data_IF_982182642821
#
_entry.id   IF_982182642821
#
_cell.length_a   1.000
_cell.length_b   1.000
_cell.length_c   1.000
_cell.angle_alpha   90.00
_cell.angle_beta   90.00
_cell.angle_gamma   90.00
#
_symmetry.space_group_name_H-M   'P 1'
#
loop_
_entity.id
_entity.type
_entity.pdbx_description
1 polymer ?
#
# COMPACT_ATOMS: atom_id res chain seq x y z
N UNK A 1 -10.27 11.98 -6.99
CA UNK A 1 -8.88 11.62 -6.72
C UNK A 1 -8.19 13.31 -6.52
N UNK A 2 -7.53 12.90 -5.20
CA UNK A 2 -5.96 13.56 -4.74
C UNK A 2 -4.55 13.72 -5.43
N UNK A 3 -4.60 14.98 -5.92
CA UNK A 3 -2.99 15.09 -6.42
C UNK A 3 -2.50 15.77 -5.38
N UNK A 4 -1.70 15.30 -4.22
CA UNK A 4 -1.18 15.86 -3.52
C UNK A 4 -0.70 15.26 -2.22
N UNK A 5 0.72 15.45 -2.07
CA UNK A 5 0.77 14.62 0.03
C UNK A 5 0.21 15.59 0.62
N UNK A 6 0.25 14.87 1.83
CA UNK A 6 -0.45 15.38 2.97
C UNK A 6 0.93 15.98 4.21
N UNK A 7 0.31 17.04 4.88
CA UNK A 7 0.60 17.08 6.18
C UNK A 7 0.17 17.44 6.97
N UNK A 8 0.68 16.75 8.80
CA UNK A 8 -0.05 17.21 9.80
C UNK A 8 0.03 18.67 10.04
N UNK A 9 1.56 19.31 9.57
CA UNK A 9 1.83 20.64 9.93
C UNK A 9 1.03 21.49 8.83
N UNK A 10 -0.16 22.05 9.37
CA UNK A 10 -1.02 23.19 8.42
C UNK A 10 -0.24 24.52 8.80
N UNK A 11 0.23 24.48 9.25
CA UNK A 11 0.74 26.32 9.96
C UNK A 11 1.92 26.56 9.43
N UNK A 12 2.39 25.22 8.87
CA UNK A 12 4.33 25.18 8.64
C UNK A 12 5.07 25.35 9.61
N UNK A 13 5.01 24.81 11.05
CA UNK A 13 5.84 25.66 11.81
C UNK A 13 7.10 24.16 11.66
N UNK A 14 7.25 23.64 10.61
CA UNK A 14 8.60 22.61 10.60
C UNK A 14 9.02 22.89 9.51
N UNK A 15 8.37 23.81 8.72
CA UNK A 15 9.08 24.19 7.54
C UNK A 15 9.24 23.00 6.68
N UNK A 16 7.94 22.05 6.42
CA UNK A 16 7.18 20.92 5.91
C UNK A 16 6.94 20.99 4.43
N UNK A 17 6.93 19.53 4.24
CA UNK A 17 6.67 19.51 2.76
C UNK A 17 5.20 20.50 2.52
N UNK A 18 4.94 20.64 0.80
CA UNK A 18 3.69 21.39 0.53
C UNK A 18 2.67 20.61 0.67
N UNK A 19 1.67 21.41 1.53
CA UNK A 19 -0.24 20.46 2.19
C UNK A 19 -0.82 21.87 1.36
N UNK A 20 -1.08 20.78 0.16
CA UNK A 20 -1.88 21.84 -0.52
C UNK A 20 -3.10 21.29 -0.48
N UNK A 21 -3.25 20.05 -0.07
CA UNK A 21 -5.05 19.86 0.19
C UNK A 21 -4.80 19.51 1.36
N UNK A 22 -5.51 19.69 2.44
CA UNK A 22 -4.71 19.67 3.99
C UNK A 22 -5.55 18.02 4.54
N UNK A 23 -5.00 17.59 5.51
CA UNK A 23 -4.94 16.52 5.79
C UNK A 23 -5.79 16.60 6.92
N UNK A 24 -7.26 15.70 7.32
CA UNK A 24 -8.50 15.83 7.74
C UNK A 24 -8.42 14.62 8.74
N UNK A 25 -8.11 15.16 9.60
CA UNK A 25 -8.06 13.82 11.36
C UNK A 25 -9.61 13.98 12.01
N UNK A 26 -9.77 13.27 11.36
CA UNK A 26 -11.66 12.92 11.52
C UNK A 26 -12.27 11.24 12.36
N UNK A 27 -10.78 10.67 12.42
CA UNK A 27 -11.49 9.44 12.63
C UNK A 27 -10.67 9.00 13.89
N UNK A 28 -10.64 8.77 15.09
CA UNK A 28 -10.33 8.26 16.16
C UNK A 28 -9.92 6.82 16.29
N UNK A 29 -9.03 6.30 16.15
CA UNK A 29 -8.57 4.78 16.14
C UNK A 29 -8.13 4.24 17.72
N UNK A 30 -8.59 3.59 18.37
CA UNK A 30 -8.40 2.72 19.94
C UNK A 30 -7.09 2.51 19.33
N UNK A 31 -5.79 2.64 20.23
CA UNK A 31 -4.65 2.80 20.43
C UNK A 31 -3.44 3.34 19.89
N UNK A 32 -4.12 4.33 18.75
CA UNK A 32 -3.54 4.96 17.95
C UNK A 32 -3.74 6.32 17.76
N UNK A 33 -5.46 6.78 18.30
CA UNK A 33 -5.80 8.05 18.22
C UNK A 33 -6.17 8.89 17.00
N UNK A 34 -6.21 10.08 16.72
CA UNK A 34 -6.73 10.44 15.38
C UNK A 34 -5.50 10.21 14.02
N UNK A 35 -6.06 9.47 13.06
CA UNK A 35 -6.00 9.16 12.26
C UNK A 35 -5.80 9.91 10.79
N UNK A 36 -4.75 10.32 10.03
CA UNK A 36 -4.78 11.17 8.70
C UNK A 36 -6.20 10.37 7.65
N UNK A 37 -6.96 10.84 7.41
CA UNK A 37 -7.97 9.98 6.25
C UNK A 37 -8.74 10.90 5.56
N UNK A 38 -8.61 10.25 4.13
CA UNK A 38 -9.34 11.26 2.36
C UNK A 38 -10.45 11.10 2.55
N UNK A 39 -11.39 9.60 3.92
CA UNK A 39 -12.79 9.56 3.57
C UNK A 39 -13.14 10.75 3.80
N UNK A 40 -13.19 11.82 4.90
CA UNK A 40 -13.66 13.02 5.06
C UNK A 40 -14.39 14.01 3.96
N UNK A 41 -13.38 13.94 3.16
CA UNK A 41 -13.85 14.34 1.58
C UNK A 41 -14.68 13.54 0.39
N UNK A 42 -14.99 12.49 1.02
CA UNK A 42 -16.28 11.62 0.14
C UNK A 42 -17.51 11.05 0.93
N UNK A 43 -17.68 11.17 2.67
CA UNK A 43 -18.76 11.16 3.15
C UNK A 43 -19.18 12.63 3.25
N UNK A 44 -20.59 12.98 2.34
CA UNK A 44 -20.94 14.14 1.85
C UNK A 44 -22.51 14.10 2.48
N UNK A 45 -22.66 13.50 2.60
CA UNK A 45 -24.40 13.03 2.69
C UNK A 45 -24.42 12.00 4.05
N UNK A 46 -25.97 11.83 4.90
CA UNK A 46 -26.08 10.48 5.20
C UNK A 46 -25.66 10.66 6.86
N UNK A 47 -24.69 11.61 6.91
CA UNK A 47 -23.88 12.21 8.43
C UNK A 47 -23.36 9.97 9.03
N UNK A 48 -22.89 9.37 8.26
CA UNK A 48 -22.09 8.69 8.73
C UNK A 48 -21.13 8.50 7.67
N UNK A 49 -19.85 7.62 8.07
CA UNK A 49 -18.68 7.51 7.26
C UNK A 49 -18.43 6.50 5.96
N UNK A 50 -19.57 6.19 5.48
CA UNK A 50 -19.99 5.99 4.03
C UNK A 50 -19.52 6.60 2.94
N UNK A 51 -18.35 6.19 2.22
CA UNK A 51 -17.98 6.85 0.96
C UNK A 51 -19.32 7.49 0.08
N UNK A 52 -19.62 8.47 -0.09
CA UNK A 52 -20.96 8.86 -1.33
C UNK A 52 -19.86 8.92 -2.31
N UNK A 53 -18.81 8.86 -2.74
CA UNK A 53 -18.02 8.92 -4.17
C UNK A 53 -16.41 8.28 -3.50
N UNK A 54 -16.17 7.32 -4.76
CA UNK A 54 -14.67 7.05 -4.65
C UNK A 54 -13.67 8.02 -4.51
N UNK A 55 -12.59 7.98 -3.71
CA UNK A 55 -11.84 8.70 -3.64
C UNK A 55 -10.48 7.75 -3.37
N UNK A 56 -9.83 8.18 -3.89
CA UNK A 56 -8.02 8.01 -4.06
C UNK A 56 -6.76 8.60 -4.06
N UNK A 57 -6.16 8.95 -3.53
CA UNK A 57 -4.22 9.71 -3.43
C UNK A 57 -3.54 9.45 -4.52
N UNK A 58 -2.71 10.51 -5.05
CA UNK A 58 -1.68 10.29 -5.32
C UNK A 58 -0.64 11.22 -5.07
N UNK A 59 -0.09 10.54 -3.83
CA UNK A 59 1.38 11.31 -3.04
C UNK A 59 2.20 12.08 -3.63
N UNK A 60 2.30 13.38 -3.86
CA UNK A 60 3.13 14.03 -4.88
C UNK A 60 3.43 15.24 -4.15
N UNK A 61 4.92 15.34 -3.96
CA UNK A 61 5.41 16.29 -3.43
C UNK A 61 5.96 17.13 -4.76
N UNK A 62 5.87 17.13 -5.60
CA UNK A 62 6.57 17.37 -6.84
C UNK A 62 6.67 16.94 -8.10
N UNK A 63 7.17 17.41 -9.18
CA UNK A 63 6.39 16.80 -10.51
C UNK A 63 7.18 15.74 -10.90
N UNK A 64 8.24 15.11 -9.92
CA UNK A 64 8.47 14.05 -10.60
C UNK A 64 7.73 12.77 -10.20
N UNK A 65 7.00 13.29 -8.61
CA UNK A 65 6.41 12.23 -8.50
C UNK A 65 4.82 11.95 -8.96
N UNK A 66 4.82 13.09 -9.48
CA UNK A 66 3.46 12.87 -10.77
C UNK A 66 3.65 12.56 -11.68
N UNK A 67 4.64 12.31 -12.27
CA UNK A 67 5.07 12.05 -13.41
C UNK A 67 5.20 10.49 -13.68
N UNK A 68 6.04 10.27 -11.84
CA UNK A 68 5.85 9.00 -12.05
C UNK A 68 4.69 7.83 -12.11
N UNK A 69 3.45 8.53 -11.08
CA UNK A 69 2.56 7.82 -11.18
C UNK A 69 1.51 8.10 -12.52
N UNK A 70 1.77 9.13 -13.21
CA UNK A 70 1.25 8.91 -14.91
C UNK A 70 1.59 7.48 -15.93
N UNK A 71 3.40 7.70 -15.45
CA UNK A 71 3.92 6.95 -16.45
C UNK A 71 3.09 5.42 -15.75
N UNK A 72 3.37 4.90 -14.52
CA UNK A 72 2.90 3.91 -13.76
C UNK A 72 1.61 3.28 -14.25
N UNK A 73 0.64 4.56 -13.84
CA UNK A 73 -0.73 4.49 -14.64
C UNK A 73 -0.88 4.11 -16.42
N UNK A 74 -0.21 4.77 -16.93
CA UNK A 74 0.39 4.48 -18.47
C UNK A 74 0.21 3.15 -18.82
N UNK A 75 1.87 2.36 -17.83
CA UNK A 75 1.84 1.59 -18.20
C UNK A 75 1.14 0.02 -17.79
N UNK A 76 0.41 0.70 -16.47
CA UNK A 76 -0.84 -0.81 -16.09
C UNK A 76 -1.75 -0.88 -16.66
N UNK A 77 -1.93 0.59 -17.55
CA UNK A 77 -3.60 0.21 -18.67
C UNK A 77 -3.04 -0.06 -19.65
N UNK A 78 -1.63 -0.04 -20.30
CA UNK A 78 -1.38 -0.54 -21.84
C UNK A 78 -1.60 -1.60 -22.16
N UNK A 79 -2.61 -2.10 -22.71
CA UNK A 79 -2.96 -3.44 -23.02
C UNK A 79 -1.62 -3.85 -24.09
N UNK A 80 -1.04 -3.18 -24.36
CA UNK A 80 -0.01 -4.34 -24.64
C UNK A 80 1.16 -4.56 -23.83
N UNK A 81 1.13 -3.80 -22.66
CA UNK A 81 2.43 -4.66 -21.60
C UNK A 81 1.26 -5.62 -21.01
N UNK A 82 1.53 -6.97 -21.96
CA UNK A 82 0.69 -8.08 -21.29
C UNK A 82 1.77 -9.11 -21.17
N UNK A 83 1.66 -10.04 -20.22
CA UNK A 83 2.53 -11.07 -19.92
C UNK A 83 1.77 -12.28 -19.08
N UNK A 84 3.05 -13.00 -18.30
CA UNK A 84 2.49 -14.11 -17.32
C UNK A 84 2.36 -13.58 -16.39
N UNK A 85 2.69 -12.32 -15.64
CA UNK A 85 2.33 -11.67 -14.19
C UNK A 85 1.04 -11.12 -14.29
N UNK A 86 -0.07 -10.97 -15.79
CA UNK A 86 -1.30 -10.42 -15.74
C UNK A 86 -1.99 -11.79 -14.72
N UNK A 87 -1.56 -12.97 -14.81
CA UNK A 87 -1.97 -14.51 -13.95
C UNK A 87 -1.73 -14.33 -12.75
N UNK A 88 -0.38 -14.10 -12.25
CA UNK A 88 -0.39 -14.11 -11.24
C UNK A 88 -0.96 -13.46 -10.09
N UNK A 89 -1.00 -14.06 -9.03
CA UNK A 89 -1.74 -13.35 -7.67
C UNK A 89 -0.62 -13.77 -6.65
N UNK A 90 -0.10 -12.50 -6.07
CA UNK A 90 0.79 -13.01 -4.33
C UNK A 90 -0.42 -12.92 -3.73
N UNK A 91 -0.21 -14.28 -2.92
CA UNK A 91 -1.25 -13.95 -1.53
C UNK A 91 0.00 -14.20 -0.53
N UNK A 92 0.50 -12.85 0.31
CA UNK A 92 1.63 -12.92 1.42
C UNK A 92 0.90 -12.80 2.78
N UNK A 93 1.36 -13.67 3.52
CA UNK A 93 1.04 -13.45 5.29
C UNK A 93 1.98 -13.61 6.44
N UNK A 94 1.87 -13.39 7.38
CA UNK A 94 2.93 -12.75 8.31
C UNK A 94 2.77 -14.13 9.46
N UNK A 95 3.94 -14.73 9.97
CA UNK A 95 4.23 -16.17 10.46
C UNK A 95 3.87 -15.81 12.03
N UNK A 96 3.99 -14.40 12.14
CA UNK A 96 3.84 -13.78 13.67
C UNK A 96 2.41 -12.84 13.58
N UNK A 97 1.79 -13.32 15.23
CA UNK A 97 0.54 -13.39 15.59
C UNK A 97 0.54 -11.53 15.13
N UNK A 98 -0.61 -11.09 14.86
CA UNK A 98 -0.49 -9.84 14.53
C UNK A 98 -0.66 -8.80 15.92
N UNK A 99 -1.01 -9.73 17.23
CA UNK A 99 -1.92 -9.08 18.21
C UNK A 99 -3.28 -9.88 18.85
N UNK A 100 -3.60 -9.61 19.83
CA UNK A 100 -4.93 -9.99 20.18
C UNK A 100 -6.00 -9.32 19.51
N UNK A 101 -6.87 -10.27 18.91
CA UNK A 101 -8.28 -9.90 17.79
C UNK A 101 -7.99 -9.62 16.32
N UNK A 102 -6.41 -9.70 16.17
CA UNK A 102 -5.96 -10.11 14.78
C UNK A 102 -5.86 -11.45 14.47
N UNK A 103 -6.00 -11.95 13.03
CA UNK A 103 -6.10 -12.84 12.09
C UNK A 103 -4.51 -13.68 12.84
N UNK A 104 -3.92 -14.60 13.31
CA UNK A 104 -3.01 -14.86 13.53
C UNK A 104 -2.27 -15.80 12.23
N UNK A 105 -1.49 -16.78 12.25
CA UNK A 105 -0.94 -17.01 11.25
C UNK A 105 -1.84 -17.90 10.15
N UNK A 106 -2.35 -18.85 11.46
CA UNK A 106 -2.90 -20.21 10.50
C UNK A 106 -3.99 -19.71 9.85
N UNK A 107 -4.68 -18.63 10.78
CA UNK A 107 -6.07 -17.91 10.20
C UNK A 107 -5.47 -17.03 8.70
N UNK A 108 -4.34 -16.27 8.82
CA UNK A 108 -4.22 -15.70 7.62
C UNK A 108 -3.74 -16.58 6.85
N UNK A 109 -3.07 -17.43 7.11
CA UNK A 109 -3.30 -18.38 5.58
C UNK A 109 -4.40 -19.03 5.60
N UNK A 110 -5.24 -19.51 6.27
CA UNK A 110 -6.89 -19.99 6.02
C UNK A 110 -7.44 -19.25 5.04
N UNK A 111 -7.29 -17.56 5.15
CA UNK A 111 -8.03 -16.64 4.42
C UNK A 111 -7.55 -16.00 3.22
N UNK A 112 -6.00 -16.26 3.17
CA UNK A 112 -5.52 -16.33 1.68
C UNK A 112 -5.97 -17.42 0.84
N UNK A 113 -6.24 -18.75 1.40
CA UNK A 113 -6.48 -20.09 0.70
C UNK A 113 -7.89 -19.52 0.64
N UNK A 114 -9.07 -19.38 1.41
CA UNK A 114 -10.20 -18.85 0.59
C UNK A 114 -10.38 -17.85 -0.27
N UNK A 115 -9.21 -16.68 -0.45
CA UNK A 115 -9.80 -15.83 -1.35
C UNK A 115 -8.79 -16.31 -2.46
N UNK A 116 -8.01 -17.42 -2.76
CA UNK A 116 -7.15 -17.73 -3.86
C UNK A 116 -8.49 -18.77 -4.36
N UNK A 117 -9.54 -19.16 -3.70
CA UNK A 117 -10.71 -20.57 -4.65
C UNK A 117 -11.87 -19.34 -4.54
N UNK A 118 -11.90 -18.08 -4.80
CA UNK A 118 -12.10 -17.62 -5.30
C UNK A 118 -12.32 -16.68 -6.59
N UNK A 119 -10.76 -17.12 -7.03
CA UNK A 119 -9.68 -16.51 -8.28
C UNK A 119 -10.87 -17.39 -9.34
N UNK A 120 -10.48 -16.78 -10.46
CA UNK A 120 -10.79 -17.48 -11.73
C UNK A 120 -9.80 -18.40 -11.98
N UNK A 121 -10.33 -19.75 -12.77
CA UNK A 121 -9.41 -21.32 -12.22
C UNK A 121 -8.11 -20.89 -13.37
N UNK A 122 -8.09 -19.95 -14.59
CA UNK A 122 -6.39 -19.34 -14.87
C UNK A 122 -5.76 -18.55 -14.33
N UNK A 123 -5.94 -18.30 -13.31
CA UNK A 123 -5.14 -17.22 -12.32
C UNK A 123 -4.18 -18.51 -11.57
N UNK A 124 -2.67 -17.79 -10.98
CA UNK A 124 -1.79 -18.56 -10.52
C UNK A 124 -1.93 -17.94 -9.39
N UNK A 125 -2.69 -18.48 -8.02
CA UNK A 125 -2.29 -18.33 -6.89
C UNK A 125 -0.87 -18.44 -6.44
N UNK A 126 0.21 -17.28 -5.55
CA UNK A 126 1.61 -17.89 -5.23
C UNK A 126 0.89 -17.38 -3.88
N UNK A 127 1.38 -18.54 -2.27
CA UNK A 127 1.73 -18.35 -1.31
C UNK A 127 2.62 -18.22 -1.03
N UNK A 128 2.84 -16.84 -0.38
CA UNK A 128 4.34 -16.66 0.88
C UNK A 128 4.36 -16.30 1.82
N UNK A 129 5.10 -16.31 2.60
CA UNK A 129 5.12 -16.09 3.96
C UNK A 129 6.59 -16.19 5.00
N UNK A 130 6.71 -14.69 5.39
CA UNK A 130 8.14 -14.33 5.73
C UNK A 130 8.92 -15.45 6.36
N UNK A 131 8.63 -16.27 7.16
CA UNK A 131 9.16 -17.50 7.58
C UNK A 131 10.12 -18.51 6.83
N UNK A 132 10.09 -17.97 5.62
CA UNK A 132 10.33 -18.49 4.21
C UNK A 132 11.31 -17.42 3.66
N UNK A 133 11.27 -16.13 3.69
CA UNK A 133 12.06 -15.18 3.17
C UNK A 133 13.36 -15.13 3.58
N UNK A 134 13.95 -15.99 3.74
CA UNK A 134 15.27 -15.83 4.26
C UNK A 134 16.54 -15.04 3.12
N UNK A 135 16.22 -15.20 2.24
CA UNK A 135 17.23 -14.59 1.11
C UNK A 135 17.00 -13.76 0.34
N UNK A 136 15.67 -12.89 0.44
CA UNK A 136 15.51 -11.33 -0.53
C UNK A 136 14.18 -12.37 -1.71
N UNK A 137 13.44 -13.55 -1.48
CA UNK A 137 12.96 -14.31 -2.27
C UNK A 137 11.32 -13.50 -2.65
N UNK A 138 11.23 -12.76 -1.61
CA UNK A 138 10.29 -12.11 -1.74
C UNK A 138 9.97 -10.53 -2.74
N UNK A 139 11.15 -10.07 -2.36
CA UNK A 139 11.58 -8.83 -2.99
C UNK A 139 12.05 -9.46 -5.32
N UNK A 140 12.34 -10.49 -4.94
CA UNK A 140 12.81 -11.06 -6.43
C UNK A 140 11.33 -11.18 -6.59
N UNK A 141 10.45 -12.37 -6.40
CA UNK A 141 9.10 -12.27 -6.69
C UNK A 141 8.57 -11.10 -7.02
N UNK A 142 8.42 -10.04 -6.26
CA UNK A 142 7.50 -8.79 -6.99
C UNK A 142 8.33 -8.09 -7.87
N UNK A 143 9.62 -8.49 -8.09
CA UNK A 143 10.56 -7.90 -9.63
C UNK A 143 10.13 -8.92 -11.24
N UNK A 144 9.54 -10.07 -10.77
CA UNK A 144 8.53 -11.21 -11.65
C UNK A 144 6.98 -9.97 -11.84
N UNK A 145 6.79 -9.29 -11.54
CA UNK A 145 5.50 -8.54 -11.50
C UNK A 145 4.38 -9.59 -11.04
N UNK A 146 3.07 -9.13 -10.64
CA UNK A 146 2.11 -9.42 -10.78
C UNK A 146 0.35 -8.84 -10.85
N UNK A 147 -0.95 -9.56 -11.10
CA UNK A 147 -1.84 -8.29 -11.86
C UNK A 147 -2.35 -7.64 -10.28
N UNK A 148 -2.47 -8.94 -8.87
CA UNK A 148 -2.15 -8.61 -7.96
C UNK A 148 -1.92 -9.52 -6.37
N UNK A 149 -1.52 -8.17 -5.81
CA UNK A 149 -1.30 -8.92 -4.30
C UNK A 149 -1.67 -8.31 -2.93
N UNK A 150 -2.07 -9.52 -2.37
CA UNK A 150 -2.30 -9.12 -0.98
C UNK A 150 -1.38 -9.29 -0.07
N UNK A 151 -1.15 -8.58 0.87
CA UNK A 151 -0.27 -8.92 2.36
C UNK A 151 -1.21 -8.53 3.26
N UNK A 152 -0.79 -9.94 3.98
CA UNK A 152 -1.91 -9.71 5.74
C UNK A 152 -0.83 -9.76 6.77
N UNK A 153 0.01 -8.71 6.90
CA UNK A 153 1.51 -8.30 8.05
C UNK A 153 1.12 -8.01 9.20
N UNK A 154 2.25 -7.19 10.09
CA UNK A 154 2.86 -6.32 11.05
C UNK A 154 2.84 -5.57 9.58
N UNK A 155 2.79 -3.95 10.77
CA UNK A 155 2.95 -3.12 9.11
C UNK A 155 3.80 -1.47 10.43
N UNK A 156 4.92 -0.89 9.94
CA UNK A 156 4.73 0.09 10.59
C UNK A 156 4.87 1.09 9.51
N UNK A 157 5.39 2.41 9.66
CA UNK A 157 4.90 3.13 8.43
C UNK A 157 5.84 3.46 7.48
N UNK A 158 7.54 2.73 7.62
CA UNK A 158 8.10 2.34 6.46
C UNK A 158 8.59 0.71 6.69
N UNK A 159 7.80 -0.25 6.96
CA UNK A 159 8.23 -1.78 6.98
C UNK A 159 6.56 -2.58 7.04
N UNK A 160 7.03 -3.50 6.10
CA UNK A 160 5.84 -4.74 6.17
C UNK A 160 6.23 -5.59 6.88
N UNK A 161 5.43 -6.45 7.60
CA UNK A 161 6.28 -7.77 8.24
C UNK A 161 7.15 -7.79 9.93
N UNK A 162 6.65 -8.82 10.63
CA UNK A 162 7.52 -8.53 11.97
C UNK A 162 8.71 -8.84 11.84
N UNK A 163 9.43 -9.88 10.70
CA UNK A 163 11.06 -10.67 10.47
C UNK A 163 10.75 -9.84 9.09
N UNK A 164 10.87 -8.56 8.83
CA UNK A 164 10.43 -7.91 7.43
C UNK A 164 10.66 -8.91 6.43
N UNK A 165 9.36 -8.65 5.72
CA UNK A 165 8.78 -8.71 4.08
C UNK A 165 9.75 -7.47 3.65
N UNK A 166 9.29 -6.29 3.43
CA UNK A 166 9.24 -5.37 2.49
C UNK A 166 10.10 -4.21 3.56
N UNK A 167 11.05 -3.41 3.66
CA UNK A 167 11.34 -1.79 4.11
C UNK A 167 10.99 -0.79 2.91
N UNK A 168 10.79 0.26 3.09
CA UNK A 168 10.64 1.60 2.27
C UNK A 168 12.19 1.53 0.93
N UNK A 169 13.10 1.20 1.71
CA UNK A 169 14.08 0.77 0.72
C UNK A 169 14.55 -0.20 -0.13
N UNK A 170 13.38 -0.94 0.03
CA UNK A 170 13.20 -2.40 -0.98
C UNK A 170 12.60 -2.01 -2.02
N UNK A 171 11.42 -1.39 -1.90
CA UNK A 171 10.43 -0.75 -2.93
C UNK A 171 11.35 0.15 -3.96
N UNK A 172 12.21 1.12 -3.65
CA UNK A 172 12.96 1.23 -4.77
C UNK A 172 14.08 0.83 -5.13
N UNK A 173 14.25 -0.49 -4.87
CA UNK A 173 14.70 -1.50 -5.72
C UNK A 173 14.21 -2.60 -6.39
N UNK A 174 12.82 -2.18 -6.12
CA UNK A 174 11.87 -3.15 -7.14
C UNK A 174 12.19 -2.27 -8.92
N UNK A 175 12.34 -3.51 -9.90
CA UNK A 175 12.44 -2.84 -10.76
C UNK A 175 11.40 -3.51 -12.11
N UNK A 176 10.11 -3.02 -11.69
CA UNK A 176 8.95 -4.26 -12.33
C UNK A 176 7.85 -2.55 -12.85
N UNK A 177 8.18 -1.88 -13.21
CA UNK A 177 7.94 -0.86 -13.95
C UNK A 177 6.22 -0.96 -14.98
N UNK A 178 7.01 -1.98 -15.60
CA UNK A 178 5.89 -2.66 -16.89
C UNK A 178 4.98 -4.01 -16.48
N UNK A 179 5.22 -4.30 -15.23
CA UNK A 179 4.59 -5.72 -13.89
C UNK A 179 4.04 -5.40 -13.02
N UNK A 180 3.68 -4.22 -12.77
CA UNK A 180 2.62 -3.37 -11.80
C UNK A 180 1.68 -3.72 -11.22
N UNK A 181 2.05 -4.49 -9.90
CA UNK A 181 0.52 -5.44 -9.33
C UNK A 181 0.09 -4.28 -8.95
N UNK A 182 -1.93 -4.69 -8.46
CA UNK A 182 -2.64 -3.65 -7.56
C UNK A 182 -1.66 -3.94 -5.93
N UNK A 183 -1.99 -3.43 -5.45
CA UNK A 183 -1.22 -4.16 -4.21
C UNK A 183 -2.20 -3.63 -2.54
N UNK A 184 -3.20 -4.40 -2.28
CA UNK A 184 -3.66 -4.50 -0.78
C UNK A 184 -2.92 -4.80 0.14
N UNK A 185 -2.68 -4.37 1.06
CA UNK A 185 -2.43 -4.28 2.36
C UNK A 185 -2.91 -4.18 4.06
N UNK A 186 -3.32 -5.53 4.48
CA UNK A 186 -3.78 -5.52 5.42
C UNK A 186 -2.87 -5.40 6.76
N UNK A 187 -2.18 -4.35 7.47
CA UNK A 187 -1.66 -4.00 8.00
C UNK A 187 -1.83 -2.59 9.14
N UNK A 188 -1.41 -2.42 9.85
CA UNK A 188 -1.27 -1.25 10.46
C UNK A 188 -0.22 -0.37 9.89
N UNK A 189 -0.64 1.46 9.75
CA UNK A 189 0.19 2.33 9.87
C UNK A 189 0.82 2.35 8.31
N UNK A 190 0.63 1.67 7.65
CA UNK A 190 1.33 1.40 6.62
C UNK A 190 1.34 2.26 4.97
N UNK A 191 -0.41 3.33 5.50
CA UNK A 191 -0.57 4.18 4.33
C UNK A 191 -0.49 5.82 5.46
N UNK A 192 0.11 5.87 6.01
CA UNK A 192 0.16 7.31 6.97
C UNK A 192 0.87 8.17 6.01
N UNK A 193 -0.13 9.14 5.54
CA UNK A 193 0.39 9.99 4.27
C UNK A 193 0.53 11.62 4.82
N UNK A 194 1.04 12.08 6.35
CA UNK A 194 0.94 12.75 6.84
C UNK A 194 1.91 14.00 7.37
N UNK A 195 3.19 12.97 6.82
CA UNK A 195 4.02 13.15 7.61
C UNK A 195 4.81 14.78 7.07
N UNK A 196 5.35 15.43 7.90
CA UNK A 196 6.19 17.36 7.28
C UNK A 196 6.93 17.01 6.81
N UNK A 197 8.14 15.74 7.15
CA UNK A 197 9.33 16.18 6.38
C UNK A 197 9.45 15.02 5.16
N UNK A 198 10.31 15.83 4.10
CA UNK A 198 10.61 15.35 2.23
C UNK A 198 10.75 13.49 3.01
N UNK A 199 11.96 13.43 4.21
CA UNK A 199 12.12 12.33 4.51
C UNK A 199 11.87 11.45 5.01
N UNK A 200 10.67 11.33 5.71
CA UNK A 200 9.29 10.92 5.90
C UNK A 200 8.41 10.29 5.15
N UNK A 201 8.17 9.31 4.38
CA UNK A 201 7.04 8.93 3.72
C UNK A 201 7.01 7.35 3.98
N UNK A 202 5.64 7.12 3.91
CA UNK A 202 5.24 5.69 4.39
C UNK A 202 5.42 4.42 3.11
N UNK A 203 5.42 3.47 3.48
CA UNK A 203 5.91 2.39 2.16
C UNK A 203 5.14 2.38 1.78
N UNK A 204 3.37 3.16 1.63
CA UNK A 204 2.41 2.67 1.07
C UNK A 204 1.99 4.27 -0.11
N UNK A 205 3.10 4.97 0.37
CA UNK A 205 3.16 6.48 -0.53
C UNK A 205 4.67 5.83 -1.71
N UNK A 206 5.30 5.02 -0.98
CA UNK A 206 6.56 4.27 -1.62
C UNK A 206 6.34 3.61 -2.95
N UNK A 207 5.23 2.77 -2.94
CA UNK A 207 4.83 2.00 -3.31
C UNK A 207 4.36 2.82 -4.66
N UNK A 208 4.01 4.04 -4.61
CA UNK A 208 2.99 4.84 -5.59
C UNK A 208 4.00 5.72 -6.66
N UNK A 209 5.10 6.46 -5.17
CA UNK A 209 6.13 7.11 -5.92
C UNK A 209 7.11 6.71 -6.54
N UNK A 210 7.44 5.45 -6.26
CA UNK A 210 8.94 4.94 -6.91
C UNK A 210 8.91 4.75 -8.63
N UNK A 211 10.31 5.43 -8.89
CA UNK A 211 10.36 5.20 -10.27
C UNK A 211 10.62 3.72 -11.09
N UNK A 212 10.57 3.00 -10.58
CA UNK A 212 11.13 1.50 -10.71
C UNK A 212 9.90 0.45 -10.77
#
# INVERSE_FOLDING_TARGET
MILADGSYDNNNHFSSVPNDIPVAFYYDVTGYGMICSDNYYSAISGNDPIEDISISRFPARNEIDINTAIEKASKYLDWRNTGIHDLRVILAYDTTAPGPGLPDYLESKYQSYKLASMLPEYMYPEFMANKHDLNGEFITQLGYGASFMTIMAHGAEQSIGSQLFIRLTDVYRMYNMERLPFVDVYSCVTANFDRPNSDSMSIGEAFVSSPY
#
